data_IF_899182843993
#
_entry.id   IF_899182843993
#
_cell.length_a   1.000
_cell.length_b   1.000
_cell.length_c   1.000
_cell.angle_alpha   90.00
_cell.angle_beta   90.00
_cell.angle_gamma   90.00
#
_symmetry.space_group_name_H-M   'P 1'
#
loop_
_entity.id
_entity.type
_entity.pdbx_description
1 polymer ?
#
# COMPACT_ATOMS: atom_id res chain seq x y z
N UNK A 1 -14.41 -12.06 1.40
CA UNK A 1 -14.05 -12.54 -0.08
C UNK A 1 -13.64 -14.06 0.26
N UNK A 2 -14.14 -15.23 -0.60
CA UNK A 2 -13.87 -16.52 -0.24
C UNK A 2 -13.55 -17.23 -1.43
N UNK A 3 -14.55 -16.72 -2.81
CA UNK A 3 -14.96 -17.09 -3.72
C UNK A 3 -14.81 -16.70 -5.11
N UNK A 4 -13.44 -15.24 -5.18
CA UNK A 4 -13.30 -15.12 -6.32
C UNK A 4 -12.06 -15.70 -6.89
N UNK A 5 -11.98 -15.70 -8.38
CA UNK A 5 -10.71 -15.97 -8.93
C UNK A 5 -9.98 -14.99 -9.32
N UNK A 6 -8.71 -14.64 -8.73
CA UNK A 6 -8.20 -13.43 -9.20
C UNK A 6 -7.08 -14.32 -10.46
N UNK A 7 -6.84 -14.95 -10.74
CA UNK A 7 -5.89 -15.95 -11.58
C UNK A 7 -5.74 -14.46 -13.09
N UNK A 8 -4.72 -14.01 -13.12
CA UNK A 8 -4.49 -12.72 -13.99
C UNK A 8 -5.19 -11.33 -13.72
N UNK A 9 -6.06 -10.91 -12.99
CA UNK A 9 -7.23 -10.14 -12.62
C UNK A 9 -6.33 -9.05 -11.89
N UNK A 10 -6.20 -7.96 -12.59
CA UNK A 10 -5.95 -6.48 -11.74
C UNK A 10 -6.84 -6.51 -10.70
N UNK A 11 -6.58 -6.23 -9.09
CA UNK A 11 -7.48 -5.57 -8.41
C UNK A 11 -7.18 -4.38 -7.59
N UNK A 12 -8.06 -3.89 -7.67
CA UNK A 12 -7.81 -2.56 -7.05
C UNK A 12 -7.99 -2.41 -5.56
N UNK A 13 -7.45 -2.42 -4.73
CA UNK A 13 -7.76 -2.45 -2.95
C UNK A 13 -7.26 -1.23 -1.90
N UNK A 14 -8.23 -0.22 -1.92
CA UNK A 14 -8.47 0.27 -1.02
C UNK A 14 -7.82 0.07 0.32
N UNK A 15 -6.61 0.64 0.84
CA UNK A 15 -6.40 -0.06 1.86
C UNK A 15 -5.86 1.54 2.70
N UNK A 16 -5.95 1.62 3.74
CA UNK A 16 -5.23 2.41 5.09
C UNK A 16 -3.98 2.57 5.12
N UNK A 17 -3.22 3.61 4.51
CA UNK A 17 -1.77 3.73 4.14
C UNK A 17 -1.52 4.92 5.75
N UNK A 18 -2.17 5.68 6.41
CA UNK A 18 -2.49 6.41 6.73
C UNK A 18 -1.13 6.36 8.22
N UNK A 19 -0.11 6.61 8.20
CA UNK A 19 0.76 5.82 9.22
C UNK A 19 1.40 6.75 9.50
N UNK A 20 1.94 7.34 10.71
CA UNK A 20 2.77 8.14 11.31
C UNK A 20 3.93 7.94 11.02
N UNK A 21 4.99 9.40 10.76
CA UNK A 21 6.19 9.44 10.61
C UNK A 21 6.93 10.00 11.07
N UNK A 22 8.16 10.05 11.38
CA UNK A 22 8.99 11.11 12.40
C UNK A 22 9.65 11.70 10.95
N UNK A 23 10.49 12.75 11.54
CA UNK A 23 10.95 13.93 11.22
C UNK A 23 12.13 13.42 9.25
N UNK A 24 12.31 12.21 9.56
CA UNK A 24 13.28 12.07 8.51
C UNK A 24 12.15 11.02 7.26
N UNK A 25 10.60 10.77 6.91
CA UNK A 25 9.91 10.36 6.66
C UNK A 25 10.06 8.66 6.88
N UNK A 26 10.63 8.41 7.76
CA UNK A 26 10.47 6.42 8.52
C UNK A 26 9.54 6.87 9.03
N UNK A 27 8.63 5.59 9.35
CA UNK A 27 7.75 5.10 9.11
C UNK A 27 7.78 4.56 10.73
N UNK A 28 6.99 5.23 11.94
CA UNK A 28 6.99 4.96 13.16
C UNK A 28 6.00 4.24 13.84
N UNK A 29 5.14 3.66 13.16
CA UNK A 29 4.00 2.58 13.56
C UNK A 29 3.35 2.16 12.20
N UNK A 30 3.76 0.85 11.73
CA UNK A 30 3.68 0.01 10.67
C UNK A 30 2.25 -0.73 11.00
N UNK A 31 1.25 -0.91 12.24
CA UNK A 31 0.43 -1.96 12.38
C UNK A 31 -0.48 -1.28 11.25
N UNK A 32 -1.17 -0.23 11.08
CA UNK A 32 -1.92 -0.15 9.66
C UNK A 32 -1.24 -1.12 8.36
N UNK A 33 -0.31 -0.89 8.12
CA UNK A 33 0.35 -1.53 7.14
C UNK A 33 0.37 -2.95 6.96
N UNK A 34 0.79 -3.57 8.09
CA UNK A 34 0.80 -4.90 8.44
C UNK A 34 -0.99 -5.49 8.20
N UNK A 35 -1.72 -5.06 8.56
CA UNK A 35 -2.85 -5.06 8.58
C UNK A 35 -3.53 -5.74 7.81
N UNK A 36 -2.85 -4.86 6.53
CA UNK A 36 -3.44 -4.95 5.19
C UNK A 36 -2.54 -6.15 4.29
N UNK A 37 -1.55 -6.28 4.75
CA UNK A 37 -0.66 -7.58 4.17
C UNK A 37 -1.39 -9.17 3.84
N UNK A 38 -2.32 -9.66 4.84
CA UNK A 38 -2.87 -10.48 4.34
C UNK A 38 -3.77 -10.71 3.33
N UNK A 39 -4.74 -9.91 3.28
CA UNK A 39 -5.45 -9.04 1.54
C UNK A 39 -4.69 -9.35 0.52
N UNK A 40 -3.40 -8.44 0.89
CA UNK A 40 -2.97 -8.64 -0.51
C UNK A 40 -1.80 -9.77 -1.01
N UNK A 41 -1.52 -10.67 0.34
CA UNK A 41 -1.07 -11.69 -0.18
C UNK A 41 -1.82 -12.82 -0.59
N UNK A 42 -3.08 -12.63 -0.17
CA UNK A 42 -4.42 -13.25 -0.80
C UNK A 42 -4.53 -12.79 -2.21
N UNK A 43 -4.31 -11.78 -2.81
CA UNK A 43 -4.28 -11.61 -4.20
C UNK A 43 -3.22 -12.20 -4.76
N UNK A 44 -2.20 -11.97 -4.34
CA UNK A 44 -0.96 -12.83 -5.05
C UNK A 44 -1.24 -13.91 -4.88
N UNK A 45 -1.48 -14.95 -3.89
CA UNK A 45 -1.46 -16.17 -3.53
C UNK A 45 -2.58 -16.82 -4.92
N UNK A 46 -3.31 -15.96 -4.87
CA UNK A 46 -4.62 -16.21 -6.16
C UNK A 46 -4.11 -16.35 -7.83
N UNK A 47 -2.82 -15.59 -8.06
CA UNK A 47 -2.22 -15.22 -9.09
C UNK A 47 -2.76 -14.32 -9.57
N UNK A 48 -3.29 -13.03 -8.54
CA UNK A 48 -3.80 -11.67 -9.41
C UNK A 48 -2.66 -10.65 -9.07
N UNK A 49 -3.13 -9.31 -9.84
CA UNK A 49 -2.28 -7.98 -9.46
C UNK A 49 -3.01 -7.45 -8.52
N UNK A 50 -2.69 -7.02 -6.99
CA UNK A 50 -2.40 -6.08 -6.34
C UNK A 50 -2.15 -4.70 -6.81
N UNK A 51 -3.58 -3.71 -7.08
CA UNK A 51 -3.47 -2.15 -7.10
C UNK A 51 -3.64 -1.35 -6.16
N UNK A 52 -2.42 -1.01 -5.19
CA UNK A 52 -2.95 -0.17 -4.00
C UNK A 52 -3.21 0.96 -4.07
N UNK A 53 -4.66 1.78 -3.51
CA UNK A 53 -4.72 3.05 -3.09
C UNK A 53 -5.10 3.31 -2.04
N UNK A 54 -4.26 4.21 -1.32
CA UNK A 54 -4.28 4.70 0.07
C UNK A 54 -4.41 6.48 -0.45
N UNK A 55 -4.16 6.91 0.81
CA UNK A 55 -3.90 8.48 1.45
C UNK A 55 -3.19 8.28 2.11
N UNK A 56 -2.03 9.73 2.38
CA UNK A 56 -2.03 10.04 3.50
C UNK A 56 -1.55 11.62 4.28
N UNK A 57 -2.31 11.60 5.18
CA UNK A 57 -2.47 13.09 5.86
C UNK A 57 -3.51 13.69 4.71
N UNK A 58 -3.29 14.93 4.84
CA UNK A 58 -4.12 16.08 4.28
C UNK A 58 -3.59 16.80 3.15
N UNK A 59 -3.50 16.68 2.10
CA UNK A 59 -2.28 17.27 0.95
C UNK A 59 -3.29 18.58 0.58
N UNK A 60 -4.70 18.66 0.90
CA UNK A 60 -5.60 20.09 0.66
C UNK A 60 -5.29 19.73 -1.07
N UNK A 61 -4.99 18.82 -1.56
CA UNK A 61 -5.26 19.05 -3.42
C UNK A 61 -4.30 19.67 -3.95
N UNK A 62 -2.94 19.46 -3.50
CA UNK A 62 -1.46 20.13 -3.80
C UNK A 62 -0.56 18.41 -3.53
N UNK A 63 0.52 19.18 -4.33
CA UNK A 63 1.42 17.12 -4.32
C UNK A 63 2.37 18.03 -3.34
N UNK A 64 2.34 17.51 -1.76
CA UNK A 64 2.81 17.77 -0.75
C UNK A 64 4.22 16.10 -0.63
N UNK A 65 5.61 16.67 -1.15
CA UNK A 65 6.97 15.60 -1.22
C UNK A 65 6.18 14.49 0.46
N UNK A 66 6.48 15.65 1.52
CA UNK A 66 6.30 14.50 2.74
C UNK A 66 4.74 13.48 2.91
N UNK A 67 3.96 14.18 2.39
CA UNK A 67 2.74 12.70 2.24
C UNK A 67 2.62 12.08 1.25
N UNK A 68 3.61 12.09 0.79
CA UNK A 68 4.11 10.73 -0.35
C UNK A 68 3.98 9.41 -0.11
N UNK A 69 3.52 8.79 -0.64
CA UNK A 69 3.36 7.10 -0.28
C UNK A 69 4.29 6.42 -1.25
N UNK A 70 5.24 7.02 -2.00
CA UNK A 70 6.47 6.60 -2.03
C UNK A 70 7.40 6.40 -0.51
N UNK A 71 7.33 6.97 0.30
CA UNK A 71 7.92 6.76 1.49
C UNK A 71 7.76 5.41 2.49
N UNK A 72 6.41 4.48 2.06
CA UNK A 72 6.22 3.18 2.45
C UNK A 72 6.49 2.27 1.90
N UNK A 73 6.50 2.70 0.30
CA UNK A 73 7.17 1.22 -0.35
C UNK A 73 8.06 0.13 -0.05
N UNK A 74 9.02 1.11 0.70
CA UNK A 74 10.37 -0.32 1.44
C UNK A 74 9.65 -1.14 2.79
N UNK A 75 8.07 -0.42 3.43
CA UNK A 75 7.50 -0.85 4.73
C UNK A 75 6.73 -2.03 3.88
N UNK A 76 6.02 -1.43 2.24
CA UNK A 76 4.84 -2.17 2.35
C UNK A 76 5.78 -3.55 1.84
N UNK A 77 6.63 -3.47 0.89
CA UNK A 77 7.83 -4.47 0.56
C UNK A 77 7.64 -5.78 1.90
N UNK A 78 8.34 -5.13 2.96
CA UNK A 78 8.85 -5.94 4.16
C UNK A 78 7.16 -6.42 4.54
N UNK A 79 6.38 -5.85 4.23
CA UNK A 79 5.13 -6.65 4.81
C UNK A 79 4.63 -7.31 4.38
N UNK A 80 4.37 -7.18 3.15
CA UNK A 80 4.08 -8.51 1.77
C UNK A 80 5.00 -9.02 1.45
N UNK A 81 5.83 -9.31 1.69
CA UNK A 81 7.40 -9.99 1.19
C UNK A 81 7.29 -9.78 -0.63
N UNK A 82 7.09 -9.21 -1.06
CA UNK A 82 7.09 -8.99 -2.54
C UNK A 82 6.98 -7.72 -3.21
N UNK A 83 8.19 -7.25 -4.30
CA UNK A 83 8.12 -6.36 -4.68
C UNK A 83 6.78 -5.37 -4.71
N UNK A 84 7.41 -3.85 -4.88
CA UNK A 84 6.54 -2.95 -4.83
C UNK A 84 6.49 -2.13 -5.70
N UNK A 85 5.54 -1.84 -7.11
CA UNK A 85 6.17 -0.75 -7.60
C UNK A 85 5.26 0.58 -7.36
N UNK A 86 5.85 1.63 -7.50
CA UNK A 86 5.14 2.86 -7.06
C UNK A 86 4.45 3.80 -8.51
N UNK A 87 3.49 3.98 -8.39
CA UNK A 87 3.02 5.16 -9.73
C UNK A 87 3.21 6.56 -9.49
N UNK A 88 3.77 7.01 -9.97
CA UNK A 88 4.09 8.60 -9.25
C UNK A 88 2.73 9.54 -9.53
N UNK A 89 1.65 8.66 -10.36
CA UNK A 89 0.10 9.19 -10.33
C UNK A 89 -0.97 8.16 -9.83
N UNK A 90 -1.80 9.36 -9.95
CA UNK A 90 -3.22 8.17 -9.94
C UNK A 90 -4.39 8.37 -10.64
#
# INVERSE_FOLDING_TARGET
>A
MKSFDFTGKKVLIRVDFNVPQDENLAVTDNTRITAAAPTIKKVLAGGGIPVLMSHLGRPGGERVAKMSLNALVGEVEKAVGATVHFAEDC
#
